data_IF_168867220563
#
_entry.id   IF_168867220563
#
_cell.length_a   1.000
_cell.length_b   1.000
_cell.length_c   1.000
_cell.angle_alpha   90.00
_cell.angle_beta   90.00
_cell.angle_gamma   90.00
#
_symmetry.space_group_name_H-M   'P 1'
#
loop_
_entity.id
_entity.type
_entity.pdbx_description
1 polymer ?
#
# COMPACT_ATOMS: atom_id res chain seq x y z
N UNK A 1 -16.60 4.06 4.75
CA UNK A 1 -15.79 4.89 3.76
C UNK A 1 -16.70 5.02 2.67
N UNK A 2 -16.76 4.68 1.97
CA UNK A 2 -17.81 5.08 0.95
C UNK A 2 -19.09 5.75 0.79
N UNK A 3 -19.67 6.05 1.53
CA UNK A 3 -21.15 6.47 1.88
C UNK A 3 -20.88 8.00 2.35
N UNK A 4 -19.64 8.19 3.19
CA UNK A 4 -18.99 9.46 4.00
C UNK A 4 -18.65 10.74 3.32
N UNK A 5 -17.80 9.66 2.15
CA UNK A 5 -17.27 10.75 1.27
C UNK A 5 -17.84 11.45 0.18
N UNK A 6 -18.72 11.93 0.79
CA UNK A 6 -19.52 12.71 -0.78
C UNK A 6 -18.80 14.21 -0.57
N UNK A 7 -19.44 15.19 -1.99
CA UNK A 7 -18.80 16.72 -1.51
C UNK A 7 -19.55 17.33 -0.67
N UNK A 8 -20.77 16.98 -0.25
CA UNK A 8 -21.35 17.90 0.71
C UNK A 8 -20.90 17.41 2.11
N UNK A 9 -20.08 16.14 2.26
CA UNK A 9 -19.02 16.13 3.80
C UNK A 9 -17.87 17.48 3.87
N UNK A 10 -17.47 17.80 2.17
CA UNK A 10 -16.26 18.46 2.29
C UNK A 10 -17.24 20.17 2.71
N UNK A 11 -18.04 20.25 1.83
CA UNK A 11 -18.11 21.70 1.44
C UNK A 11 -19.49 22.27 3.34
N UNK A 12 -20.01 21.42 3.88
CA UNK A 12 -20.90 21.46 4.88
C UNK A 12 -20.36 20.58 5.52
N UNK A 13 -19.46 20.44 6.04
CA UNK A 13 -18.85 19.25 7.21
C UNK A 13 -19.79 19.02 8.64
N UNK A 14 -20.42 20.47 8.77
CA UNK A 14 -21.55 20.38 10.18
C UNK A 14 -23.01 19.94 9.54
N UNK A 15 -23.25 19.36 8.42
CA UNK A 15 -24.76 19.04 7.92
C UNK A 15 -24.89 17.94 8.54
N UNK A 16 -26.17 17.34 9.29
CA UNK A 16 -26.24 16.04 10.06
C UNK A 16 -26.47 15.48 9.14
N UNK A 17 -25.94 14.73 7.99
CA UNK A 17 -26.44 13.37 7.53
C UNK A 17 -26.50 12.00 8.12
N UNK A 18 -27.15 11.06 7.47
CA UNK A 18 -27.36 9.70 8.37
C UNK A 18 -25.59 8.93 7.73
N UNK A 19 -25.25 9.54 7.35
CA UNK A 19 -23.62 9.09 6.78
C UNK A 19 -22.83 9.61 7.48
N UNK A 20 -23.22 10.74 8.05
CA UNK A 20 -22.33 11.31 9.23
C UNK A 20 -22.63 10.62 10.43
N UNK A 21 -23.99 10.71 10.97
CA UNK A 21 -24.00 9.39 11.85
C UNK A 21 -23.16 8.36 12.09
N UNK A 22 -23.25 7.52 11.17
CA UNK A 22 -22.71 6.65 11.10
C UNK A 22 -21.52 6.29 11.24
N UNK A 23 -20.28 7.65 10.61
CA UNK A 23 -19.45 8.09 10.79
C UNK A 23 -19.10 8.19 12.67
N UNK A 24 -19.50 8.55 12.70
CA UNK A 24 -19.28 9.14 14.11
C UNK A 24 -19.74 8.05 15.28
N UNK A 25 -20.36 7.51 15.39
CA UNK A 25 -20.78 5.80 15.77
C UNK A 25 -19.98 5.07 15.20
N UNK A 26 -19.30 4.96 14.48
CA UNK A 26 -18.17 4.10 13.99
C UNK A 26 -16.83 4.44 14.37
N UNK A 27 -16.26 5.94 14.71
CA UNK A 27 -15.38 6.52 15.14
C UNK A 27 -15.10 6.26 16.49
N UNK A 28 -16.62 6.58 17.27
CA UNK A 28 -16.84 5.92 18.43
C UNK A 28 -16.33 4.81 19.20
N UNK A 29 -16.79 3.87 18.42
CA UNK A 29 -16.70 2.57 18.88
C UNK A 29 -14.81 2.14 17.90
N UNK A 30 -14.62 2.16 17.31
CA UNK A 30 -12.75 2.47 17.30
C UNK A 30 -12.15 3.01 18.02
N UNK A 31 -12.59 3.84 18.99
CA UNK A 31 -12.05 4.82 19.78
C UNK A 31 -12.10 4.15 21.18
N UNK A 32 -13.22 3.71 21.72
CA UNK A 32 -13.48 3.07 22.19
C UNK A 32 -12.43 1.58 22.43
N UNK A 33 -12.21 0.64 21.27
CA UNK A 33 -11.77 -0.46 21.42
C UNK A 33 -10.65 -0.49 21.78
N UNK A 34 -9.88 0.88 21.06
CA UNK A 34 -8.56 0.61 21.15
C UNK A 34 -8.18 1.46 22.46
N UNK A 35 -8.75 2.32 23.27
CA UNK A 35 -8.73 2.77 24.43
C UNK A 35 -8.87 2.04 25.65
N UNK A 36 -9.53 1.05 25.60
CA UNK A 36 -9.64 -0.65 26.15
C UNK A 36 -8.25 -1.43 26.13
N UNK A 37 -7.63 -1.55 24.49
CA UNK A 37 -6.13 -2.53 24.74
C UNK A 37 -5.25 -1.25 25.18
N UNK A 38 -5.03 0.14 25.16
CA UNK A 38 -4.17 0.85 25.92
C UNK A 38 -3.89 1.32 26.98
N UNK A 39 -5.06 1.20 27.64
CA UNK A 39 -5.53 1.32 29.23
C UNK A 39 -4.91 -0.55 29.40
N UNK A 40 -5.37 -1.55 28.99
CA UNK A 40 -4.76 -2.46 29.45
C UNK A 40 -3.03 -2.87 29.23
N UNK A 41 -2.73 -2.19 28.61
CA UNK A 41 -1.10 -1.98 28.39
C UNK A 41 -0.27 -0.97 29.45
N UNK A 42 -1.32 -0.54 29.35
CA UNK A 42 -0.76 0.75 30.67
C UNK A 42 -0.73 -0.23 32.63
N UNK A 43 -1.73 -1.15 32.30
CA UNK A 43 -1.75 -1.64 33.44
C UNK A 43 -0.40 -3.02 33.56
N UNK A 44 -0.52 -3.63 32.70
CA UNK A 44 0.08 -5.06 32.27
C UNK A 44 1.08 -4.34 31.49
N UNK A 45 1.72 -4.07 31.39
CA UNK A 45 2.62 -3.66 29.70
C UNK A 45 2.37 -4.91 28.84
N UNK A 46 3.22 -4.72 27.97
CA UNK A 46 3.38 -5.75 26.73
C UNK A 46 2.92 -5.11 25.64
N UNK A 47 3.94 -5.60 24.43
CA UNK A 47 4.06 -5.70 23.31
C UNK A 47 5.18 -4.66 22.71
N UNK A 48 5.99 -5.13 21.16
CA UNK A 48 7.10 -4.41 20.51
C UNK A 48 6.39 -3.56 19.40
N UNK A 49 5.34 -2.99 19.57
CA UNK A 49 4.77 -2.03 18.57
C UNK A 49 4.75 -0.72 18.97
N UNK A 50 4.30 -0.41 17.33
CA UNK A 50 4.09 1.47 18.05
C UNK A 50 3.05 1.55 18.98
N UNK A 51 2.09 0.76 19.25
CA UNK A 51 1.36 1.39 20.44
C UNK A 51 1.87 0.82 21.72
N UNK A 52 2.57 0.10 21.82
CA UNK A 52 3.41 0.10 23.16
C UNK A 52 3.79 1.38 23.26
N UNK A 53 4.68 1.88 22.19
CA UNK A 53 5.73 3.19 22.13
C UNK A 53 4.98 3.94 22.64
N UNK A 54 3.71 4.62 22.23
CA UNK A 54 2.80 5.42 22.58
C UNK A 54 2.95 5.40 24.27
N UNK A 55 2.51 4.53 24.50
CA UNK A 55 2.62 3.99 25.86
C UNK A 55 3.36 4.47 27.04
N UNK A 56 4.93 4.35 26.05
CA UNK A 56 6.07 4.49 26.85
C UNK A 56 6.58 5.52 26.77
N UNK A 57 6.06 6.66 25.63
CA UNK A 57 6.42 7.90 25.53
C UNK A 57 4.96 8.75 26.68
N UNK A 58 4.60 8.17 27.40
CA UNK A 58 3.24 8.08 28.13
C UNK A 58 1.89 9.64 27.26
N UNK A 59 1.76 9.00 26.13
CA UNK A 59 0.99 9.62 24.92
C UNK A 59 -0.95 9.33 25.59
N UNK A 60 -1.59 10.58 25.88
CA UNK A 60 -2.76 10.16 26.43
C UNK A 60 -3.50 9.29 26.16
N UNK A 61 -4.18 7.98 26.60
CA UNK A 61 -4.79 7.39 25.68
C UNK A 61 -6.01 7.58 24.40
N UNK A 62 -6.64 8.69 24.89
CA UNK A 62 -7.33 9.27 23.55
C UNK A 62 -6.39 10.14 22.54
N UNK A 63 -5.20 10.44 22.37
CA UNK A 63 -4.72 10.82 21.63
C UNK A 63 -4.03 9.74 20.85
N UNK A 64 -3.40 8.75 21.61
CA UNK A 64 -3.03 7.78 20.89
C UNK A 64 -3.79 6.38 20.21
N UNK A 65 -5.49 6.50 20.30
CA UNK A 65 -6.33 6.12 19.63
C UNK A 65 -6.51 6.39 18.75
N UNK A 66 -6.79 8.24 18.66
CA UNK A 66 -7.05 8.97 17.37
C UNK A 66 -5.74 8.53 16.52
N UNK A 67 -4.19 9.04 17.08
CA UNK A 67 -3.44 8.99 16.17
C UNK A 67 -3.00 7.27 15.86
N UNK A 68 -3.61 6.11 16.21
CA UNK A 68 -3.08 4.69 16.20
C UNK A 68 -4.30 4.83 14.91
N UNK A 69 -6.03 5.17 14.64
CA UNK A 69 -7.09 5.08 13.98
C UNK A 69 -6.98 6.08 12.65
N UNK A 70 -6.30 7.12 12.67
CA UNK A 70 -5.87 7.94 11.85
C UNK A 70 -4.56 7.28 10.82
N UNK A 71 -3.46 6.16 11.46
CA UNK A 71 -2.71 6.01 11.08
C UNK A 71 -2.95 4.63 10.08
N UNK A 72 -3.92 3.70 10.56
CA UNK A 72 -4.55 2.51 10.10
C UNK A 72 -5.10 3.06 8.89
N UNK A 73 -6.37 4.01 8.94
CA UNK A 73 -7.16 4.70 7.85
C UNK A 73 -5.58 5.46 6.33
N UNK A 74 -4.88 5.71 7.14
CA UNK A 74 -4.29 6.54 5.56
C UNK A 74 -3.56 5.59 5.35
N UNK A 75 -2.73 4.57 5.87
CA UNK A 75 -1.89 3.35 5.23
C UNK A 75 -3.39 2.45 4.47
N UNK A 76 -4.32 2.03 4.63
CA UNK A 76 -5.00 1.30 4.21
C UNK A 76 -5.64 1.76 2.83
N UNK A 77 -6.29 3.07 2.60
CA UNK A 77 -6.56 3.64 1.36
C UNK A 77 -5.40 3.48 0.30
N UNK A 78 -4.38 3.85 0.69
CA UNK A 78 -3.06 4.15 -0.48
C UNK A 78 -3.13 2.92 -0.63
N UNK A 79 -2.09 2.21 0.73
CA UNK A 79 -1.20 0.77 0.13
C UNK A 79 -2.30 -0.15 -0.48
N UNK A 80 -3.30 0.06 -0.56
CA UNK A 80 -4.61 -1.09 -0.95
C UNK A 80 -4.58 -0.83 -2.58
N UNK A 81 -4.76 0.26 -2.53
CA UNK A 81 -4.81 1.02 -3.58
C UNK A 81 -3.90 0.48 -5.14
N UNK A 82 -2.86 1.19 -4.39
CA UNK A 82 -1.43 1.36 -4.93
C UNK A 82 -0.50 -0.34 -5.24
N UNK A 83 -0.91 -1.08 -4.58
CA UNK A 83 -0.36 -2.88 -4.60
C UNK A 83 -1.35 -3.70 -5.49
N UNK A 84 -3.04 -3.36 -5.67
CA UNK A 84 -3.38 -3.51 -6.45
C UNK A 84 -3.29 -2.89 -8.16
N UNK A 85 -2.60 -1.87 -8.21
CA UNK A 85 -2.30 -1.47 -9.46
C UNK A 85 -0.82 -1.85 -9.81
N UNK A 86 -0.05 -1.96 -8.92
CA UNK A 86 0.92 -2.50 -9.04
C UNK A 86 1.34 -3.99 -9.49
N UNK A 87 0.46 -5.04 -8.62
CA UNK A 87 0.20 -6.07 -9.46
C UNK A 87 -0.44 -6.02 -11.19
N UNK A 88 -1.63 -5.23 -11.36
CA UNK A 88 -2.16 -5.27 -12.50
C UNK A 88 -0.72 -4.97 -13.35
N UNK A 89 0.15 -3.70 -13.36
CA UNK A 89 1.09 -2.89 -14.02
C UNK A 89 2.02 -4.43 -14.39
N UNK A 90 2.27 -5.22 -13.20
CA UNK A 90 3.40 -6.11 -13.62
C UNK A 90 2.60 -7.54 -13.93
N UNK A 91 1.19 -7.60 -14.17
CA UNK A 91 0.94 -8.54 -15.00
C UNK A 91 0.61 -8.15 -16.36
N UNK A 92 0.35 -7.25 -16.42
CA UNK A 92 0.43 -6.40 -18.38
C UNK A 92 1.50 -6.02 -18.38
N UNK A 93 3.36 -6.10 -17.59
CA UNK A 93 4.52 -6.40 -18.60
C UNK A 93 5.22 -7.19 -18.29
N UNK A 94 4.94 -8.38 -19.16
CA UNK A 94 5.85 -9.31 -18.43
C UNK A 94 7.14 -9.33 -18.12
N UNK A 95 8.08 -8.35 -19.13
CA UNK A 95 9.69 -8.46 -18.46
C UNK A 95 9.94 -8.11 -17.32
N UNK A 96 9.05 -7.40 -16.76
CA UNK A 96 9.54 -6.18 -15.26
C UNK A 96 8.60 -7.50 -14.45
N UNK A 97 7.80 -8.33 -14.69
CA UNK A 97 7.22 -9.39 -13.83
C UNK A 97 8.31 -10.61 -13.84
N UNK A 98 8.94 -10.68 -14.99
CA UNK A 98 9.98 -11.56 -15.12
C UNK A 98 11.59 -11.33 -14.23
N UNK A 99 11.74 -10.14 -14.47
CA UNK A 99 12.99 -9.44 -13.75
C UNK A 99 12.36 -9.50 -12.09
N UNK A 100 11.32 -8.98 -11.66
CA UNK A 100 11.13 -9.19 -10.73
C UNK A 100 10.89 -10.35 -9.68
N UNK A 101 10.54 -11.53 -10.51
CA UNK A 101 10.65 -12.78 -10.19
C UNK A 101 11.61 -13.22 -10.05
N UNK A 102 12.82 -13.20 -10.92
CA UNK A 102 14.12 -13.03 -10.96
C UNK A 102 15.13 -12.88 -9.73
N UNK A 103 14.75 -11.53 -9.06
CA UNK A 103 15.19 -10.60 -8.10
C UNK A 103 14.86 -11.57 -6.80
N UNK A 104 13.11 -12.24 -6.64
CA UNK A 104 12.33 -13.20 -5.81
C UNK A 104 13.50 -14.18 -5.60
N UNK A 105 13.55 -14.69 -6.12
CA UNK A 105 14.07 -16.14 -6.18
C UNK A 105 15.47 -16.45 -5.97
N UNK A 106 15.91 -15.16 -6.55
CA UNK A 106 18.02 -14.57 -5.80
C UNK A 106 17.62 -14.46 -4.26
N UNK A 107 16.91 -13.27 -4.20
CA UNK A 107 16.69 -12.94 -2.96
C UNK A 107 16.51 -14.27 -1.68
N UNK A 108 15.25 -15.02 -2.37
CA UNK A 108 15.10 -15.91 -1.23
C UNK A 108 16.15 -17.39 -1.18
N UNK A 109 16.42 -17.82 -2.10
CA UNK A 109 17.99 -18.54 -2.19
C UNK A 109 19.04 -17.73 -1.61
N UNK A 110 19.41 -17.03 -1.60
CA UNK A 110 19.96 -16.48 -0.50
C UNK A 110 20.01 -16.58 0.88
N UNK A 111 18.22 -16.71 1.12
CA UNK A 111 18.00 -16.41 2.79
C UNK A 111 17.33 -17.59 2.81
N UNK A 112 18.00 -18.72 2.21
CA UNK A 112 17.34 -20.48 2.31
C UNK A 112 16.15 -20.60 2.50
N UNK A 113 15.36 -19.90 2.08
CA UNK A 113 13.71 -19.92 2.11
C UNK A 113 13.27 -21.14 1.28
N UNK A 114 12.93 -22.45 1.73
CA UNK A 114 12.44 -23.17 0.67
C UNK A 114 11.03 -22.85 0.33
N UNK A 115 10.94 -23.27 -1.15
CA UNK A 115 10.03 -24.24 -1.43
C UNK A 115 9.04 -24.58 -0.83
N UNK A 116 8.07 -23.87 -1.39
CA UNK A 116 6.31 -24.43 -0.77
C UNK A 116 5.90 -25.58 -1.89
N UNK A 117 6.80 -27.04 -1.40
CA UNK A 117 6.73 -27.98 -2.17
C UNK A 117 6.17 -29.27 -0.90
N UNK A 118 5.01 -29.24 -0.71
CA UNK A 118 4.56 -30.84 0.36
C UNK A 118 3.94 -30.58 1.17
N UNK A 119 2.89 -30.04 1.43
CA UNK A 119 1.96 -29.55 2.64
C UNK A 119 0.52 -29.74 2.35
N UNK A 120 -0.08 -30.72 1.31
CA UNK A 120 -1.30 -31.13 1.00
C UNK A 120 -1.32 -32.87 0.78
N UNK A 121 -0.77 -33.77 1.35
CA UNK A 121 -1.11 -34.71 1.79
C UNK A 121 -2.12 -34.55 2.68
N UNK A 122 -3.37 -35.03 2.09
CA UNK A 122 -4.54 -35.16 2.83
C UNK A 122 -4.49 -35.84 4.13
N UNK A 123 -4.10 -35.79 5.44
CA UNK A 123 -4.49 -36.43 6.40
C UNK A 123 -5.15 -37.30 6.53
N UNK A 124 -4.92 -38.45 6.81
CA UNK A 124 -5.66 -39.45 7.33
C UNK A 124 -6.37 -39.33 8.70
N UNK A 125 -7.66 -38.65 9.47
CA UNK A 125 -8.39 -38.52 10.92
C UNK A 125 -7.24 -38.76 11.39
N UNK A 126 -6.33 -38.57 11.87
CA UNK A 126 -5.41 -38.57 13.67
C UNK A 126 -6.22 -37.51 14.65
N UNK A 127 -6.08 -38.31 15.84
CA UNK A 127 -7.24 -37.35 17.01
C UNK A 127 -6.20 -36.55 17.75
N UNK A 128 -6.90 -35.87 18.09
CA UNK A 128 -6.93 -34.18 18.49
C UNK A 128 -5.96 -34.50 19.79
N UNK A 129 -4.62 -34.31 19.58
CA UNK A 129 -3.36 -33.50 20.74
C UNK A 129 -2.06 -33.73 19.57
N UNK A 130 -1.58 -31.97 20.20
CA UNK A 130 -0.19 -31.67 19.71
C UNK A 130 -0.31 -31.33 18.08
N UNK A 131 -0.67 -29.84 18.13
CA UNK A 131 -0.50 -29.07 16.51
C UNK A 131 0.42 -28.71 16.78
N UNK A 132 1.70 -29.03 16.91
CA UNK A 132 3.03 -27.90 16.43
C UNK A 132 3.96 -28.46 15.10
N UNK A 133 3.78 -28.38 14.01
CA UNK A 133 4.43 -28.32 13.23
C UNK A 133 5.55 -28.00 12.88
N UNK A 134 6.45 -28.57 13.37
CA UNK A 134 8.21 -28.25 13.25
C UNK A 134 8.69 -28.25 11.81
N UNK A 135 9.08 -27.04 10.85
CA UNK A 135 9.87 -27.39 9.54
C UNK A 135 11.22 -28.03 9.84
N UNK A 136 11.64 -28.33 8.50
CA UNK A 136 12.69 -29.42 8.75
C UNK A 136 14.41 -28.35 9.28
N UNK A 137 14.73 -28.72 10.16
CA UNK A 137 16.08 -27.58 10.51
C UNK A 137 16.85 -27.00 9.55
N UNK A 138 16.90 -26.02 9.74
CA UNK A 138 17.21 -25.01 8.19
C UNK A 138 16.82 -24.58 7.28
N UNK A 139 14.99 -24.81 7.46
CA UNK A 139 14.11 -23.79 6.84
C UNK A 139 13.96 -22.96 7.23
N UNK A 140 14.15 -21.64 6.51
CA UNK A 140 13.54 -20.39 6.98
C UNK A 140 12.07 -20.22 6.45
N UNK A 141 11.30 -19.47 6.85
CA UNK A 141 10.15 -18.79 6.49
C UNK A 141 10.09 -17.63 5.85
N UNK A 142 9.99 -16.84 5.11
CA UNK A 142 9.27 -15.43 4.32
C UNK A 142 9.49 -14.54 5.85
N UNK A 143 9.30 -14.63 7.18
CA UNK A 143 8.85 -13.98 8.16
C UNK A 143 10.17 -13.82 8.95
N UNK A 144 11.46 -14.80 8.50
CA UNK A 144 12.46 -15.26 9.28
C UNK A 144 13.50 -14.42 8.78
N UNK A 145 13.11 -13.65 7.71
CA UNK A 145 14.06 -12.91 6.73
C UNK A 145 13.90 -11.37 7.51
N UNK A 146 15.34 -10.88 8.35
CA UNK A 146 15.46 -9.52 9.02
C UNK A 146 14.92 -8.70 7.82
N UNK A 147 14.17 -7.40 8.44
CA UNK A 147 13.30 -6.15 7.45
C UNK A 147 14.43 -5.63 7.10
N UNK A 148 15.68 -5.21 7.48
CA UNK A 148 16.90 -4.58 6.88
C UNK A 148 16.98 -5.35 5.67
N UNK A 149 16.95 -6.55 5.56
CA UNK A 149 17.26 -7.28 4.55
C UNK A 149 16.25 -7.03 3.23
N UNK A 150 15.02 -7.29 3.57
CA UNK A 150 13.76 -6.77 2.99
C UNK A 150 13.72 -5.05 2.34
N UNK A 151 14.21 -4.20 3.27
CA UNK A 151 14.37 -3.10 2.49
C UNK A 151 15.40 -2.92 1.53
N UNK A 152 16.71 -3.95 1.03
CA UNK A 152 17.33 -3.42 0.18
C UNK A 152 17.42 -4.69 -0.99
N UNK A 153 15.85 -5.71 -1.16
CA UNK A 153 15.70 -6.38 -1.57
C UNK A 153 14.75 -6.11 -2.70
N UNK A 154 14.94 -6.40 -4.32
CA UNK A 154 13.85 -6.30 -5.53
C UNK A 154 14.02 -5.14 -5.81
N UNK A 155 15.22 -4.57 -6.43
CA UNK A 155 15.37 -3.34 -6.88
C UNK A 155 14.48 -3.10 -8.08
N UNK A 156 14.05 -4.47 -8.77
CA UNK A 156 13.09 -3.87 -9.72
C UNK A 156 11.99 -3.58 -9.81
N UNK A 157 11.31 -4.42 -8.46
CA UNK A 157 9.99 -3.75 -7.98
C UNK A 157 9.72 -2.64 -7.57
N UNK A 158 11.04 -1.79 -6.75
CA UNK A 158 11.09 -0.74 -6.44
C UNK A 158 10.78 0.27 -7.75
N UNK A 159 11.56 -0.18 -8.67
CA UNK A 159 11.64 0.88 -10.48
C UNK A 159 10.17 0.73 -10.49
N UNK A 160 9.28 -0.48 -10.18
CA UNK A 160 8.34 -0.58 -10.66
C UNK A 160 7.26 0.07 -9.57
N UNK A 161 7.05 0.00 -8.54
CA UNK A 161 6.49 1.03 -7.29
C UNK A 161 6.49 2.07 -7.48
N UNK A 162 7.77 2.46 -7.92
CA UNK A 162 7.87 4.07 -8.13
C UNK A 162 7.14 4.62 -9.37
N UNK A 163 7.08 3.96 -10.33
CA UNK A 163 6.33 4.45 -11.96
C UNK A 163 5.19 4.20 -11.71
N UNK A 164 4.73 2.94 -10.81
CA UNK A 164 3.29 3.11 -10.26
C UNK A 164 2.49 4.20 -9.58
N UNK A 165 3.48 4.63 -8.63
CA UNK A 165 3.31 5.83 -7.89
C UNK A 165 2.79 6.93 -8.94
N UNK A 166 3.74 7.37 -9.31
CA UNK A 166 3.77 8.35 -10.56
C UNK A 166 2.29 8.32 -11.63
N UNK A 167 2.53 6.91 -11.77
CA UNK A 167 0.92 7.20 -12.65
C UNK A 167 -0.40 7.16 -11.79
N UNK A 168 -0.46 6.30 -10.73
CA UNK A 168 -1.74 5.91 -10.23
C UNK A 168 -1.46 6.90 -8.62
N UNK A 169 -0.75 7.51 -8.73
CA UNK A 169 -0.95 8.13 -6.83
C UNK A 169 -1.09 9.29 -7.30
N UNK A 170 -2.53 9.58 -7.65
CA UNK A 170 -2.69 10.81 -8.41
C UNK A 170 -3.83 11.41 -7.70
N UNK A 171 -4.01 12.09 -5.95
CA UNK A 171 -4.85 12.78 -5.72
C UNK A 171 -4.48 14.45 -5.43
N UNK A 172 -5.77 14.98 -5.54
CA UNK A 172 -5.53 16.35 -4.51
C UNK A 172 -4.76 16.90 -3.34
N UNK A 173 -4.02 17.21 -3.86
CA UNK A 173 -2.94 18.40 -2.36
C UNK A 173 -3.35 19.71 -2.25
N UNK A 174 -4.72 19.52 -0.60
CA UNK A 174 -5.28 20.43 -0.12
C UNK A 174 -4.24 21.18 0.61
N UNK A 175 -3.75 22.66 1.02
CA UNK A 175 -3.27 23.36 1.93
C UNK A 175 -3.87 24.21 2.24
N UNK A 176 -4.34 24.92 3.67
CA UNK A 176 -4.39 25.89 3.88
C UNK A 176 -3.22 27.35 4.19
N UNK A 177 -3.74 28.23 4.02
CA UNK A 177 -2.50 29.15 4.34
C UNK A 177 -2.22 29.56 5.82
N UNK A 178 -1.63 28.94 6.88
CA UNK A 178 -1.71 29.23 8.02
C UNK A 178 -0.67 30.17 8.64
N UNK A 179 -0.08 30.96 7.59
CA UNK A 179 1.17 32.10 7.83
C UNK A 179 0.73 33.31 7.33
N UNK A 180 1.48 34.14 7.47
CA UNK A 180 1.40 35.81 6.48
C UNK A 180 1.02 35.26 4.72
N UNK A 181 0.68 36.38 4.01
CA UNK A 181 0.37 35.98 2.57
C UNK A 181 1.70 35.80 2.19
N UNK A 182 1.81 34.69 1.30
CA UNK A 182 2.95 34.08 0.68
C UNK A 182 2.78 34.43 -1.32
N UNK A 183 3.69 35.01 -1.91
CA UNK A 183 3.74 34.59 -3.57
C UNK A 183 4.18 33.62 -3.44
N UNK A 184 3.65 33.04 -4.81
CA UNK A 184 3.81 31.82 -5.17
C UNK A 184 3.42 32.09 -7.02
N UNK A 185 4.35 32.20 -7.83
CA UNK A 185 4.28 31.86 -9.09
C UNK A 185 3.65 33.51 -9.52
N UNK A 186 4.48 34.66 -8.67
CA UNK A 186 3.60 35.67 -8.91
C UNK A 186 2.42 36.07 -8.69
N UNK A 187 1.46 35.16 -8.28
CA UNK A 187 0.40 35.65 -7.16
C UNK A 187 0.24 35.07 -5.70
N UNK A 188 -0.01 36.68 -5.41
CA UNK A 188 -0.52 36.15 -3.63
C UNK A 188 -1.39 35.17 -3.40
N UNK A 189 -1.40 34.35 -2.15
CA UNK A 189 -2.01 33.69 -1.42
C UNK A 189 -2.24 34.35 0.23
N UNK A 190 -4.06 34.93 0.06
CA UNK A 190 -3.52 34.96 1.03
C UNK A 190 -3.77 34.48 2.69
N UNK A 191 -3.19 35.23 3.79
CA UNK A 191 -3.91 34.20 4.94
C UNK A 191 -4.94 33.82 4.93
N UNK A 192 -5.03 32.39 5.38
CA UNK A 192 -6.26 31.70 5.12
C UNK A 192 -7.08 31.13 4.44
N UNK A 193 -6.21 31.26 2.87
CA UNK A 193 -6.91 30.92 1.39
C UNK A 193 -6.32 29.38 1.56
N UNK A 194 -6.78 28.64 0.56
CA UNK A 194 -6.38 27.37 0.23
C UNK A 194 -6.17 27.32 -0.91
N UNK A 195 -4.72 26.77 -1.28
CA UNK A 195 -4.05 26.25 -2.22
C UNK A 195 -4.31 24.82 -2.64
N UNK A 196 -4.74 24.40 -3.48
CA UNK A 196 -5.20 23.50 -4.30
C UNK A 196 -4.01 22.89 -5.78
N UNK A 197 -3.59 22.04 -5.84
CA UNK A 197 -2.98 21.61 -6.91
C UNK A 197 -3.08 19.73 -7.39
N UNK A 198 -3.18 19.08 -8.37
CA UNK A 198 -3.43 17.61 -8.63
C UNK A 198 -1.64 17.48 -8.64
N UNK A 199 -1.74 16.37 -8.19
CA UNK A 199 -0.19 15.39 -8.31
C UNK A 199 -0.03 15.12 -9.79
N UNK A 200 -0.70 15.05 -10.55
CA UNK A 200 -1.03 14.51 -11.65
C UNK A 200 -1.00 14.77 -12.51
N UNK A 201 -0.86 16.78 -12.31
CA UNK A 201 -0.34 17.51 -13.38
C UNK A 201 1.15 17.85 -13.61
N UNK A 202 1.74 17.36 -12.15
CA UNK A 202 3.20 17.18 -12.21
C UNK A 202 3.77 16.08 -12.65
N UNK A 203 3.10 14.68 -12.29
CA UNK A 203 3.53 13.44 -12.76
C UNK A 203 3.04 13.20 -14.52
N UNK A 204 2.17 13.69 -15.26
CA UNK A 204 1.97 13.93 -16.26
C UNK A 204 2.36 14.73 -17.33
N UNK A 205 3.06 15.93 -16.68
CA UNK A 205 3.76 16.90 -17.43
C UNK A 205 4.63 16.47 -18.22
N UNK A 206 4.48 16.43 -19.87
CA UNK A 206 4.95 16.05 -20.92
C UNK A 206 6.86 16.85 -20.75
N UNK A 207 6.40 18.27 -20.40
CA UNK A 207 7.70 19.00 -20.13
C UNK A 207 9.06 17.71 -19.54
N UNK A 208 8.30 17.39 -18.57
CA UNK A 208 9.09 16.82 -17.27
C UNK A 208 9.19 15.08 -17.77
N UNK A 209 8.08 14.39 -18.41
CA UNK A 209 8.24 13.26 -18.59
C UNK A 209 7.54 13.14 -19.94
N UNK A 210 8.51 12.77 -21.03
CA UNK A 210 8.34 12.55 -22.31
C UNK A 210 7.67 11.29 -22.39
N UNK A 211 5.95 11.04 -23.23
CA UNK A 211 4.87 9.93 -22.82
C UNK A 211 4.55 10.01 -21.72
N UNK A 212 3.80 10.96 -21.25
CA UNK A 212 3.38 10.74 -19.80
C UNK A 212 2.93 9.49 -19.15
N UNK A 213 2.11 9.16 -20.38
CA UNK A 213 0.95 7.96 -19.59
C UNK A 213 1.44 6.56 -20.10
N UNK A 214 2.67 6.84 -20.53
CA UNK A 214 3.34 5.01 -20.48
C UNK A 214 3.96 5.11 -19.30
N UNK A 215 4.46 3.64 -18.88
CA UNK A 215 4.73 3.21 -17.44
C UNK A 215 6.53 2.43 -18.37
N UNK A 216 7.06 3.59 -17.36
CA UNK A 216 8.56 3.32 -18.28
C UNK A 216 9.04 3.16 -16.50
N UNK A 217 9.72 2.33 -16.10
CA UNK A 217 10.18 2.47 -14.74
C UNK A 217 11.81 2.63 -14.56
N UNK A 218 12.45 3.39 -15.78
CA UNK A 218 13.93 2.97 -15.97
C UNK A 218 14.03 4.79 -15.91
N UNK A 219 12.80 5.53 -16.38
CA UNK A 219 12.73 7.08 -17.15
C UNK A 219 13.29 7.54 -15.67
N UNK A 220 13.83 9.07 -15.95
CA UNK A 220 14.30 10.12 -14.93
C UNK A 220 13.14 10.61 -14.37
N UNK A 221 13.35 10.97 -12.93
CA UNK A 221 12.56 11.17 -12.13
C UNK A 221 12.18 12.80 -11.61
N UNK A 222 12.26 13.15 -12.02
CA UNK A 222 12.06 14.71 -12.40
C UNK A 222 11.02 15.34 -11.79
N UNK A 223 10.51 15.88 -10.98
CA UNK A 223 9.56 16.47 -9.98
C UNK A 223 8.71 15.41 -9.47
N UNK A 224 8.73 14.36 -9.36
CA UNK A 224 8.45 13.64 -8.58
C UNK A 224 7.83 13.99 -6.77
N UNK A 225 6.90 14.03 -7.12
CA UNK A 225 5.85 14.58 -5.88
C UNK A 225 5.39 13.82 -5.05
N UNK A 226 5.30 12.34 -4.98
CA UNK A 226 4.68 11.23 -4.47
C UNK A 226 5.08 11.20 -2.70
N UNK A 227 4.32 10.46 -2.21
CA UNK A 227 4.78 10.57 -0.65
C UNK A 227 5.15 11.72 0.23
N UNK A 228 4.74 13.02 -0.81
CA UNK A 228 5.19 14.50 0.04
C UNK A 228 6.30 14.68 -0.74
N UNK A 229 6.85 14.33 -1.91
CA UNK A 229 8.16 15.05 -2.66
C UNK A 229 9.09 13.98 -1.44
N UNK A 230 9.50 12.84 -1.50
CA UNK A 230 10.28 12.43 -0.27
C UNK A 230 11.70 13.33 -0.08
N UNK A 231 12.05 14.17 -0.90
CA UNK A 231 13.61 14.37 -1.03
C UNK A 231 13.19 15.87 -0.77
N UNK A 232 12.50 16.31 -0.87
CA UNK A 232 12.16 18.21 -1.55
C UNK A 232 11.07 18.52 -0.49
N UNK A 233 10.09 18.08 -0.11
CA UNK A 233 8.56 18.13 0.59
C UNK A 233 9.12 18.80 2.07
N UNK A 234 8.35 19.36 2.44
CA UNK A 234 8.38 20.02 4.07
C UNK A 234 7.35 18.89 4.68
N UNK A 235 6.79 17.89 4.18
CA UNK A 235 5.45 16.94 4.89
C UNK A 235 6.09 15.61 4.16
N UNK A 236 7.00 15.23 4.18
CA UNK A 236 7.09 14.15 3.88
C UNK A 236 6.40 12.35 4.39
N UNK A 237 5.75 11.68 3.80
CA UNK A 237 5.46 10.78 4.43
C UNK A 237 6.01 9.55 5.18
N UNK A 238 5.42 10.23 6.49
CA UNK A 238 6.29 9.41 7.32
C UNK A 238 5.78 7.89 7.38
N UNK A 239 4.97 7.48 6.75
CA UNK A 239 5.36 5.23 6.59
C UNK A 239 5.27 4.97 5.37
N UNK A 240 6.39 5.76 4.65
CA UNK A 240 6.84 5.31 3.17
C UNK A 240 7.49 4.26 3.19
N UNK A 241 8.15 4.24 4.05
CA UNK A 241 9.49 2.94 4.66
C UNK A 241 8.86 1.60 4.78
N UNK A 242 7.61 2.04 5.99
CA UNK A 242 6.93 0.55 6.35
C UNK A 242 6.34 0.34 4.87
N UNK A 243 5.26 1.11 4.14
CA UNK A 243 5.01 0.74 3.24
C UNK A 243 5.36 -0.19 1.97
N UNK A 244 6.77 0.49 1.63
CA UNK A 244 7.25 -0.31 0.93
C UNK A 244 7.60 -1.57 1.07
N UNK A 245 7.48 -1.82 2.64
CA UNK A 245 8.03 -2.86 3.52
C UNK A 245 6.55 -3.92 2.91
N UNK A 246 5.91 -3.33 3.40
CA UNK A 246 4.80 -3.77 3.38
C UNK A 246 4.15 -4.67 1.41
N UNK A 247 4.51 -3.80 1.03
CA UNK A 247 4.26 -3.69 -0.46
C UNK A 247 5.38 -5.12 -1.08
N UNK A 248 6.59 -4.93 -0.95
CA UNK A 248 7.73 -6.03 -1.06
C UNK A 248 7.23 -7.41 -0.18
N UNK A 249 7.02 -7.23 1.01
CA UNK A 249 6.24 -8.45 1.53
C UNK A 249 5.28 -9.04 0.98
N UNK A 250 4.16 -8.11 0.18
CA UNK A 250 2.61 -8.90 -0.25
C UNK A 250 3.11 -9.13 -1.71
N UNK A 251 3.71 -8.22 -2.44
CA UNK A 251 3.99 -9.01 -3.76
C UNK A 251 4.90 -10.34 -3.87
N UNK A 252 6.32 -10.38 -2.84
CA UNK A 252 6.94 -10.94 -2.55
C UNK A 252 5.79 -12.65 -2.45
N UNK A 253 5.02 -12.06 -1.66
CA UNK A 253 4.18 -13.60 -1.46
C UNK A 253 3.09 -14.27 -2.65
N UNK A 254 2.99 -13.18 -3.28
CA UNK A 254 2.23 -13.56 -4.24
C UNK A 254 2.69 -14.20 -5.77
N UNK A 255 3.41 -13.32 -5.72
CA UNK A 255 4.60 -14.06 -6.77
C UNK A 255 5.41 -15.54 -6.75
N UNK A 256 5.40 -15.38 -5.25
CA UNK A 256 6.45 -16.67 -4.96
C UNK A 256 4.94 -17.82 -4.93
N UNK A 257 3.76 -17.37 -4.36
CA UNK A 257 2.72 -18.36 -4.50
C UNK A 257 2.15 -18.87 -5.40
N UNK A 258 2.24 -18.43 -6.74
CA UNK A 258 1.07 -17.84 -7.18
C UNK A 258 1.90 -17.54 -8.76
N UNK A 259 1.14 -18.17 -10.09
CA UNK A 259 1.19 -17.78 -11.30
C UNK A 259 -0.53 -17.40 -11.82
N UNK A 260 -0.19 -15.96 -11.97
CA UNK A 260 -1.68 -14.96 -11.95
C UNK A 260 -1.20 -14.58 -13.78
N UNK A 261 -2.84 -14.15 -14.21
CA UNK A 261 -3.30 -13.76 -15.14
C UNK A 261 -4.48 -12.76 -15.23
N UNK A 262 -4.48 -11.72 -15.96
CA UNK A 262 -5.52 -10.40 -15.65
C UNK A 262 -6.76 -11.20 -16.46
N UNK A 263 -7.62 -10.77 -16.35
CA UNK A 263 -9.10 -11.77 -16.50
C UNK A 263 -10.08 -10.80 -16.42
N UNK A 264 -11.44 -10.55 -17.73
CA UNK A 264 -12.98 -9.72 -17.18
C UNK A 264 -13.43 -10.52 -16.30
N UNK A 265 -14.68 -9.75 -15.67
CA UNK A 265 -15.77 -10.48 -14.68
C UNK A 265 -16.10 -12.05 -15.20
N UNK A 266 -15.91 -12.20 -16.41
CA UNK A 266 -16.20 -13.49 -17.02
C UNK A 266 -15.20 -14.85 -16.89
N UNK A 267 -13.85 -14.05 -16.69
CA UNK A 267 -12.92 -14.92 -17.09
C UNK A 267 -12.18 -14.82 -18.06
N UNK A 268 -12.43 -14.03 -19.11
CA UNK A 268 -11.84 -13.37 -20.32
C UNK A 268 -10.26 -12.70 -19.96
N UNK A 269 -9.23 -13.36 -20.84
CA UNK A 269 -8.47 -12.18 -20.78
C UNK A 269 -9.11 -11.01 -21.09
N UNK A 270 -8.00 -9.59 -20.28
CA UNK A 270 -8.48 -8.48 -20.66
C UNK A 270 -7.83 -8.08 -22.18
N UNK A 271 -8.68 -7.53 -23.16
CA UNK A 271 -8.14 -7.27 -24.35
C UNK A 271 -7.54 -5.54 -24.29
N UNK A 272 -7.68 -4.81 -23.31
CA UNK A 272 -7.03 -3.45 -22.85
C UNK A 272 -6.92 -3.56 -21.63
N UNK A 273 -5.93 -2.94 -21.48
CA UNK A 273 -5.58 -2.02 -20.28
C UNK A 273 -5.85 -1.27 -19.76
N UNK A 274 -6.61 -1.88 -18.42
CA UNK A 274 -7.96 -0.91 -17.82
C UNK A 274 -7.19 0.31 -17.48
N UNK A 275 -7.94 1.34 -17.76
CA UNK A 275 -7.60 2.53 -17.55
C UNK A 275 -7.77 3.54 -16.17
N UNK A 276 -7.47 4.03 -15.34
CA UNK A 276 -7.51 5.01 -13.95
C UNK A 276 -8.71 5.93 -14.34
N UNK A 277 -10.06 5.60 -13.72
CA UNK A 277 -10.56 6.28 -13.05
C UNK A 277 -10.61 7.14 -12.02
N UNK A 278 -10.58 8.45 -12.05
CA UNK A 278 -10.38 9.24 -10.63
C UNK A 278 -11.91 9.28 -10.39
N UNK A 279 -11.57 9.17 -8.49
CA UNK A 279 -12.87 9.47 -7.86
C UNK A 279 -11.54 10.78 -7.26
N UNK A 280 -13.27 11.78 -6.28
CA UNK A 280 -12.69 13.10 -5.94
C UNK A 280 -11.80 12.75 -4.94
N UNK A 281 -11.14 12.63 -3.91
CA UNK A 281 -10.71 11.86 -2.87
C UNK A 281 -9.64 10.82 -2.51
N UNK A 282 -9.97 9.45 -3.23
CA UNK A 282 -9.45 8.72 -3.23
C UNK A 282 -8.43 7.94 -4.35
N UNK A 283 -7.57 7.29 -4.37
CA UNK A 283 -6.31 6.87 -5.65
C UNK A 283 -7.24 6.06 -6.66
N UNK A 284 -7.17 6.64 -7.95
CA UNK A 284 -7.88 6.18 -9.27
C UNK A 284 -8.28 4.45 -9.26
N UNK A 285 -9.63 3.95 -9.68
CA UNK A 285 -9.32 2.66 -9.97
C UNK A 285 -9.67 2.00 -11.35
N UNK A 286 -9.57 0.89 -11.83
CA UNK A 286 -9.77 0.56 -12.70
C UNK A 286 -11.27 1.00 -13.52
N UNK A 287 -11.20 1.36 -14.58
CA UNK A 287 -12.73 1.53 -15.41
C UNK A 287 -13.30 0.48 -15.72
N UNK A 288 -12.63 -0.70 -15.49
CA UNK A 288 -13.37 -2.18 -16.08
C UNK A 288 -13.34 -3.33 -14.21
N UNK A 289 -14.18 -3.99 -14.50
CA UNK A 289 -13.98 -4.89 -13.52
C UNK A 289 -12.61 -5.60 -13.77
N UNK A 290 -11.53 -5.87 -12.84
CA UNK A 290 -10.23 -6.15 -13.15
C UNK A 290 -10.18 -7.53 -12.24
N UNK A 291 -10.04 -8.90 -12.81
CA UNK A 291 -10.27 -9.94 -11.60
C UNK A 291 -8.59 -10.58 -12.17
N UNK A 292 -8.47 -11.59 -10.95
CA UNK A 292 -6.68 -12.40 -11.21
C UNK A 292 -7.63 -13.85 -11.78
N UNK A 293 -7.22 -14.49 -12.57
CA UNK A 293 -7.07 -15.80 -12.43
C UNK A 293 -5.78 -16.42 -11.97
N UNK A 294 -5.94 -17.47 -10.67
CA UNK A 294 -4.40 -17.99 -10.74
C UNK A 294 -4.30 -19.40 -10.84
N UNK A 295 -2.82 -19.70 -10.18
CA UNK A 295 -2.80 -21.20 -9.59
C UNK A 295 -1.60 -21.11 -8.76
N UNK A 296 -1.70 -21.65 -7.91
CA UNK A 296 -0.20 -22.50 -7.16
C UNK A 296 0.80 -22.86 -7.93
N UNK A 297 2.06 -22.34 -7.52
CA UNK A 297 3.16 -22.35 -8.11
C UNK A 297 3.64 -23.97 -7.55
N UNK A 298 4.03 -24.79 -8.66
CA UNK A 298 4.88 -25.51 -7.91
C UNK A 298 5.94 -25.65 -7.85
N UNK A 299 6.94 -25.41 -6.85
CA UNK A 299 8.50 -24.95 -6.87
C UNK A 299 9.17 -26.52 -7.27
N UNK A 300 9.90 -26.86 -8.00
CA UNK A 300 10.79 -27.61 -8.71
C UNK A 300 10.70 -28.45 -9.62
N UNK A 301 9.40 -28.32 -10.51
CA UNK A 301 9.49 -28.89 -11.95
C UNK A 301 10.32 -27.59 -12.44
N UNK A 302 11.67 -28.55 -13.04
CA UNK A 302 12.23 -27.57 -14.27
C UNK A 302 11.52 -27.53 -15.63
N UNK A 303 11.49 -26.45 -16.31
CA UNK A 303 10.35 -26.07 -17.19
C UNK A 303 11.27 -27.65 -18.53
N UNK A 304 10.30 -28.42 -19.46
CA UNK A 304 10.92 -29.36 -19.69
C UNK A 304 11.31 -28.14 -21.04
N UNK A 305 12.89 -28.55 -21.23
CA UNK A 305 13.44 -28.21 -22.79
C UNK A 305 12.59 -28.78 -23.73
#
# INVERSE_FOLDING_TARGET
LRAGSTPHALILPWLPTPARFRGVLGGLRLHRILSEVFLKRRREGGGRDVMQRLVDEDVGTTQASVMTIMAILAAHENTSAILAWLVITLLQHQPWLAAVRAELDAFLTTHHVASPARSRASPAPAPASSTSFSPPPGTHSLSDIPLSAWERALPALDLCLHEVLRLYMNVPLVRRNGGEDAVVAGRTIARGDYVMYMMEDAHLDARAYPKPESFDPLRERKGFVAWGAEDVGTHPCAGQRLARLIIKAFVATLLWNYDMKLVDARGDPLKEPPQSVMGLFSVPRPDVDVRIRYRERVHGARTPT
#
